data_IF_887772125086
#
_entry.id   IF_887772125086
#
_cell.length_a   1.000
_cell.length_b   1.000
_cell.length_c   1.000
_cell.angle_alpha   90.00
_cell.angle_beta   90.00
_cell.angle_gamma   90.00
#
_symmetry.space_group_name_H-M   'P 1'
#
loop_
_entity.id
_entity.type
_entity.pdbx_description
1 polymer ?
#
# COMPACT_ATOMS: atom_id res chain seq x y z
N UNK A 1 7.27 12.69 -6.75
CA UNK A 1 6.32 12.40 -7.97
C UNK A 1 5.51 11.94 -8.25
N UNK A 2 3.64 11.93 -8.29
CA UNK A 2 3.26 10.93 -8.48
C UNK A 2 3.00 10.34 -9.74
N UNK A 3 2.41 9.74 -9.76
CA UNK A 3 2.08 8.94 -11.59
C UNK A 3 1.42 9.79 -12.59
N UNK A 4 1.60 10.86 -12.00
CA UNK A 4 0.03 11.98 -13.04
C UNK A 4 -1.20 11.23 -13.23
N UNK A 5 -1.55 10.51 -12.74
CA UNK A 5 -2.55 10.05 -13.05
C UNK A 5 -4.41 10.73 -12.47
N UNK A 6 -5.54 10.60 -13.23
CA UNK A 6 -6.82 11.35 -11.95
C UNK A 6 -7.17 10.64 -11.17
N UNK A 7 -6.15 9.45 -10.76
CA UNK A 7 -6.56 8.76 -9.58
C UNK A 7 -5.90 8.98 -7.78
N UNK A 8 -6.65 8.29 -7.32
CA UNK A 8 -6.10 8.73 -5.69
C UNK A 8 -6.54 7.36 -4.89
N UNK A 9 -5.69 7.00 -4.20
CA UNK A 9 -5.82 5.26 -3.65
C UNK A 9 -6.41 6.04 -2.14
N UNK A 10 -7.92 5.12 -2.47
CA UNK A 10 -8.80 5.28 -0.97
C UNK A 10 -8.21 4.38 0.14
N UNK A 11 -7.86 3.20 -0.14
CA UNK A 11 -7.55 2.70 0.79
C UNK A 11 -6.52 1.70 0.68
N UNK A 12 -5.87 1.25 1.61
CA UNK A 12 -4.60 0.31 0.82
C UNK A 12 -3.92 -0.93 2.24
N UNK A 13 -3.76 -1.98 1.94
CA UNK A 13 -3.31 -2.85 2.85
C UNK A 13 -1.90 -3.96 2.20
N UNK A 14 -1.02 -4.13 2.94
CA UNK A 14 -0.16 -4.83 2.82
C UNK A 14 -0.15 -5.91 4.28
N UNK A 15 -0.16 -7.11 3.86
CA UNK A 15 -0.15 -8.27 4.42
C UNK A 15 1.29 -8.75 5.01
N UNK A 16 2.55 -8.46 4.32
CA UNK A 16 3.54 -7.99 4.96
C UNK A 16 4.91 -7.82 4.28
N UNK A 17 5.57 -7.33 5.19
CA UNK A 17 6.61 -6.37 4.60
C UNK A 17 7.95 -7.19 5.42
N UNK A 18 8.86 -7.51 4.25
CA UNK A 18 9.95 -8.06 4.68
C UNK A 18 11.10 -6.70 4.25
N UNK A 19 12.33 -6.85 5.34
CA UNK A 19 13.03 -5.42 5.23
C UNK A 19 14.54 -6.36 5.96
N UNK A 20 15.40 -6.67 4.53
CA UNK A 20 16.88 -7.07 4.77
C UNK A 20 17.57 -5.80 4.57
N UNK A 21 18.71 -5.31 5.71
CA UNK A 21 19.08 -4.20 5.98
C UNK A 21 20.76 -4.79 6.48
N UNK A 22 21.54 -4.56 4.98
CA UNK A 22 23.21 -5.43 5.65
C UNK A 22 23.55 -4.52 5.91
N UNK A 23 22.94 -4.32 7.27
CA UNK A 23 24.33 -3.34 8.56
C UNK A 23 25.62 -3.12 8.71
N UNK A 24 26.10 -4.43 8.46
CA UNK A 24 27.77 -4.47 7.91
C UNK A 24 28.73 -3.95 7.02
N UNK A 25 27.44 -3.86 5.98
CA UNK A 25 27.94 -3.67 4.87
C UNK A 25 26.96 -2.64 4.17
N UNK A 26 26.57 -1.59 4.78
CA UNK A 26 25.64 -1.18 3.84
C UNK A 26 25.72 -0.07 2.84
N UNK A 27 27.40 0.25 2.25
CA UNK A 27 27.41 0.97 1.68
C UNK A 27 27.86 0.37 0.16
N UNK A 28 28.04 -0.87 0.69
CA UNK A 28 28.71 -2.12 -0.86
C UNK A 28 27.40 -2.89 -0.97
N UNK A 29 26.78 -3.11 -0.07
CA UNK A 29 25.09 -3.93 -0.17
C UNK A 29 24.17 -3.03 -0.24
N UNK A 30 22.78 -3.12 -0.85
CA UNK A 30 21.36 -2.60 -1.42
C UNK A 30 20.81 -3.14 0.44
N UNK A 31 19.91 -2.46 0.48
CA UNK A 31 18.65 -3.02 1.13
C UNK A 31 18.12 -3.83 0.26
N UNK A 32 17.10 -4.81 0.84
CA UNK A 32 16.46 -5.87 -0.02
C UNK A 32 15.12 -5.33 0.66
N UNK A 33 14.27 -5.21 0.21
CA UNK A 33 12.41 -4.98 0.65
C UNK A 33 11.31 -6.34 -0.11
N UNK A 34 10.89 -6.78 0.36
CA UNK A 34 10.21 -7.48 -0.44
C UNK A 34 8.48 -7.09 0.48
N UNK A 35 7.17 -7.08 -0.30
CA UNK A 35 6.18 -6.97 -0.16
C UNK A 35 5.40 -8.24 -0.60
N UNK A 36 4.81 -9.00 0.38
CA UNK A 36 3.77 -9.91 -0.35
C UNK A 36 2.77 -9.58 -0.02
N UNK A 37 1.44 -9.87 -0.68
CA UNK A 37 0.52 -9.55 -0.25
C UNK A 37 0.26 -7.64 -0.19
N UNK A 38 0.35 -7.38 -1.45
CA UNK A 38 0.15 -6.01 -1.53
C UNK A 38 -1.48 -5.49 -2.38
N UNK A 39 -2.34 -5.31 -1.64
CA UNK A 39 -4.00 -4.60 -2.43
C UNK A 39 -4.26 -2.63 -2.23
N UNK A 40 -4.55 -2.54 -3.00
CA UNK A 40 -5.04 -1.27 -3.31
C UNK A 40 -6.42 -1.09 -3.76
N UNK A 41 -7.45 -0.30 -3.08
CA UNK A 41 -8.43 0.51 -3.48
C UNK A 41 -8.20 1.60 -4.41
N UNK A 42 -8.06 1.79 -5.93
CA UNK A 42 -7.93 3.08 -5.70
C UNK A 42 -9.02 3.55 -6.80
N UNK A 43 -9.48 4.79 -6.49
CA UNK A 43 -10.87 5.73 -7.15
C UNK A 43 -10.42 6.87 -8.01
N UNK A 44 -11.12 7.25 -8.97
CA UNK A 44 -11.03 8.57 -9.57
C UNK A 44 -10.69 10.02 -8.66
N UNK A 45 -9.95 10.86 -9.19
CA UNK A 45 -9.94 12.19 -7.92
C UNK A 45 -10.92 13.19 -7.52
N UNK A 46 -11.52 13.60 -9.07
CA UNK A 46 -13.08 14.08 -9.11
C UNK A 46 -14.58 13.31 -8.75
N UNK A 47 -14.14 12.65 -8.90
CA UNK A 47 -15.36 11.43 -8.78
C UNK A 47 -16.20 11.00 -7.22
N UNK A 48 -17.54 12.13 -7.05
CA UNK A 48 -17.99 11.17 -5.65
C UNK A 48 -17.96 9.79 -6.13
N UNK A 49 -17.11 9.16 -5.13
CA UNK A 49 -17.52 7.96 -4.90
C UNK A 49 -17.78 7.68 -3.21
N UNK A 50 -19.24 7.24 -3.16
CA UNK A 50 -20.05 6.19 -2.21
C UNK A 50 -19.54 5.00 -2.00
N UNK A 51 -18.86 4.71 -1.19
CA UNK A 51 -18.70 3.39 -0.38
C UNK A 51 -19.88 3.19 0.66
N UNK A 52 -20.42 2.10 0.04
CA UNK A 52 -21.29 1.25 1.04
C UNK A 52 -20.27 0.26 1.83
N UNK A 53 -19.57 0.46 3.07
CA UNK A 53 -19.24 -0.47 3.72
C UNK A 53 -19.74 -0.96 4.37
N UNK A 54 -19.83 -2.18 4.39
CA UNK A 54 -21.08 -3.25 5.54
C UNK A 54 -20.25 -3.23 7.01
N UNK A 55 -20.89 -2.68 7.72
CA UNK A 55 -20.67 -2.62 9.24
C UNK A 55 -19.51 -3.76 10.11
N UNK A 56 -20.08 -5.21 9.40
CA UNK A 56 -19.25 -6.30 9.41
C UNK A 56 -18.22 -6.68 9.15
N UNK A 57 -17.38 -5.90 8.04
CA UNK A 57 -16.12 -5.93 7.76
C UNK A 57 -15.14 -5.01 8.68
N UNK A 58 -15.62 -4.28 8.99
CA UNK A 58 -14.80 -3.02 9.95
C UNK A 58 -14.79 -4.37 11.52
N UNK A 59 -15.94 -5.09 11.85
CA UNK A 59 -15.13 -5.88 13.53
C UNK A 59 -14.52 -6.82 13.17
N UNK A 60 -13.59 -6.96 11.98
CA UNK A 60 -12.73 -8.55 11.72
C UNK A 60 -11.01 -8.26 12.36
N UNK A 61 -10.86 -7.06 12.62
CA UNK A 61 -9.51 -6.52 13.18
C UNK A 61 -9.31 -5.50 14.27
#
# INVERSE_FOLDING_TARGET
>A
VGLGLPVTVATGFIEKLSIAIPWKNLQSHPTKVQIDGFYMLIVPKNGTVSFFIKKDFLNQF
#
